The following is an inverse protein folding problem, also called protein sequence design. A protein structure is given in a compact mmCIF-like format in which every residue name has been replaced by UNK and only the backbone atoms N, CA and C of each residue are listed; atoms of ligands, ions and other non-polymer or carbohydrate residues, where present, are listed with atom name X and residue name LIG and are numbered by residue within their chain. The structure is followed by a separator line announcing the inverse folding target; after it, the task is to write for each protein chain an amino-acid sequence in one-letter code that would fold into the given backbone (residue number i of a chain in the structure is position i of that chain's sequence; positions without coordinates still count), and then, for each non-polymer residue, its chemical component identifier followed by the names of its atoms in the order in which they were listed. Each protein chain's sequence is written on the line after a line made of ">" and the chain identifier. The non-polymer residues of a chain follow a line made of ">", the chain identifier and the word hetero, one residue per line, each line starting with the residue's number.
data_IF_591010882044
#
_entry.id   IF_591010882044
#
_cell.length_a   1.000
_cell.length_b   1.000
_cell.length_c   1.000
_cell.angle_alpha   90.00
_cell.angle_beta   90.00
_cell.angle_gamma   90.00
#
_symmetry.space_group_name_H-M   'P 1'
#
loop_
_entity.id
_entity.type
_entity.pdbx_description
1 polymer ?
#
# COMPACT_ATOMS: atom_id res chain seq x y z
N UNK A 1 53.55 -8.94 30.81
CA UNK A 1 52.72 -7.72 30.50
C UNK A 1 52.39 -7.53 32.25
N UNK A 2 52.32 -6.36 32.40
CA UNK A 2 51.96 -5.79 34.02
C UNK A 2 50.53 -6.37 34.29
N UNK A 3 50.73 -6.97 35.48
CA UNK A 3 48.90 -7.14 35.67
C UNK A 3 47.59 -6.36 36.32
N UNK A 4 47.82 -5.26 36.26
CA UNK A 4 47.26 -3.77 36.14
C UNK A 4 47.12 -3.17 34.76
N UNK A 5 47.79 -3.75 33.31
CA UNK A 5 47.62 -3.13 32.23
C UNK A 5 46.95 -4.46 31.87
N UNK A 6 46.84 -5.51 32.04
CA UNK A 6 45.50 -7.13 31.98
C UNK A 6 44.70 -6.63 32.67
N UNK A 7 44.31 -5.86 33.69
CA UNK A 7 43.52 -5.45 34.22
C UNK A 7 42.55 -4.52 33.31
N UNK A 8 43.32 -3.59 33.45
CA UNK A 8 42.57 -2.29 32.46
C UNK A 8 41.99 -2.66 31.20
N UNK A 9 43.03 -3.25 30.31
CA UNK A 9 42.42 -3.79 28.90
C UNK A 9 41.35 -4.48 28.81
N UNK A 10 40.86 -5.80 30.52
CA UNK A 10 39.63 -6.37 30.33
C UNK A 10 37.94 -5.35 30.67
N UNK A 11 38.75 -4.31 31.51
CA UNK A 11 37.63 -3.17 32.08
C UNK A 11 37.13 -2.39 30.82
N UNK A 12 38.32 -2.34 29.49
CA UNK A 12 37.84 -1.55 28.11
C UNK A 12 36.68 -1.94 27.67
N UNK A 13 37.76 -3.81 27.14
CA UNK A 13 36.42 -4.47 26.28
C UNK A 13 35.26 -4.81 26.79
N UNK A 14 35.02 -4.71 27.93
CA UNK A 14 33.62 -4.73 28.83
C UNK A 14 32.60 -3.65 28.72
N UNK A 15 33.35 -2.74 29.00
CA UNK A 15 32.89 -1.33 28.38
C UNK A 15 32.71 -0.78 26.99
N UNK A 16 33.27 -1.34 25.83
CA UNK A 16 32.81 -1.54 24.61
C UNK A 16 31.69 -2.74 24.41
N UNK A 17 31.94 -4.27 25.00
CA UNK A 17 30.64 -4.96 24.45
C UNK A 17 29.38 -4.61 25.12
N UNK A 18 29.07 -3.49 26.30
CA UNK A 18 28.07 -2.86 26.87
C UNK A 18 27.36 -1.79 25.46
N UNK A 19 28.14 -1.07 24.89
CA UNK A 19 27.73 0.21 24.20
C UNK A 19 27.43 -0.35 22.84
N UNK A 20 27.60 -1.13 22.58
CA UNK A 20 27.35 -2.14 21.16
C UNK A 20 25.54 -2.75 21.85
N UNK A 21 24.71 -1.53 21.34
CA UNK A 21 23.06 -2.01 22.18
C UNK A 21 22.56 -3.42 21.50
N UNK A 22 21.78 -3.64 22.43
CA UNK A 22 20.95 -4.22 21.77
C UNK A 22 20.17 -3.74 20.86
N UNK A 23 20.28 -4.29 19.79
CA UNK A 23 18.96 -4.00 18.62
C UNK A 23 18.44 -5.24 18.82
N UNK A 24 17.32 -4.71 19.65
CA UNK A 24 15.87 -5.69 19.64
C UNK A 24 15.71 -5.60 17.55
N UNK A 25 16.27 -6.60 17.86
CA UNK A 25 15.81 -7.39 16.37
C UNK A 25 13.97 -7.51 16.67
N UNK A 26 13.27 -6.30 16.74
CA UNK A 26 11.73 -6.39 16.71
C UNK A 26 11.77 -7.58 15.49
N UNK A 27 11.26 -8.70 15.49
CA UNK A 27 10.63 -9.65 14.26
C UNK A 27 9.68 -8.90 14.12
N UNK A 28 10.20 -8.45 12.41
CA UNK A 28 9.49 -7.88 11.33
C UNK A 28 7.96 -8.55 11.74
N UNK A 29 6.74 -8.16 11.66
CA UNK A 29 5.60 -8.83 12.09
C UNK A 29 5.66 -9.44 10.35
N UNK A 30 5.30 -10.34 10.13
CA UNK A 30 5.09 -10.97 8.68
C UNK A 30 3.36 -10.14 8.32
N UNK A 31 3.83 -9.57 7.11
CA UNK A 31 2.79 -8.91 6.79
C UNK A 31 1.45 -9.66 6.23
N UNK A 32 0.43 -9.81 6.66
CA UNK A 32 -0.33 -10.53 6.87
C UNK A 32 -1.76 -10.10 6.10
N UNK A 33 -3.10 -11.32 5.57
CA UNK A 33 -3.95 -10.42 5.11
C UNK A 33 -4.90 -9.15 5.66
N UNK A 34 -4.84 -9.02 7.19
CA UNK A 34 -5.71 -7.91 7.55
C UNK A 34 -5.02 -6.70 7.40
N UNK A 35 -3.40 -6.74 7.40
CA UNK A 35 -2.71 -6.03 6.65
C UNK A 35 -2.53 -5.81 5.38
N UNK A 36 -2.98 -6.32 4.59
CA UNK A 36 -3.21 -6.08 2.90
C UNK A 36 -4.41 -5.28 2.76
N UNK A 37 -5.81 -5.69 3.26
CA UNK A 37 -6.85 -5.63 3.36
C UNK A 37 -6.60 -4.10 4.10
N UNK A 38 -6.22 -4.05 5.08
CA UNK A 38 -6.51 -2.27 5.44
C UNK A 38 -5.37 -0.86 4.57
N UNK A 39 -4.16 -1.69 4.30
CA UNK A 39 -2.96 -0.92 3.38
C UNK A 39 -4.20 -0.45 2.12
N UNK A 40 -4.94 -1.19 1.73
CA UNK A 40 -5.79 -1.11 0.39
C UNK A 40 -6.96 -0.19 0.73
N UNK A 41 -7.24 -0.59 2.00
CA UNK A 41 -9.05 0.72 2.67
C UNK A 41 -8.44 1.88 2.75
N UNK A 42 -7.00 2.30 3.32
CA UNK A 42 -6.41 3.11 3.42
C UNK A 42 -5.93 4.54 2.21
N UNK A 43 -5.52 3.55 1.44
CA UNK A 43 -5.25 3.88 0.11
C UNK A 43 -6.26 4.68 0.01
N UNK A 44 -7.53 4.11 -0.13
CA UNK A 44 -8.87 4.46 -0.92
C UNK A 44 -9.37 5.46 -0.17
N UNK A 45 -9.53 5.27 1.10
CA UNK A 45 -9.83 6.68 1.67
C UNK A 45 -9.20 7.99 1.67
N UNK A 46 -7.64 7.52 1.20
CA UNK A 46 -6.73 8.54 0.86
C UNK A 46 -7.10 9.39 -0.47
N UNK A 47 -7.44 8.16 -1.53
CA UNK A 47 -7.54 9.41 -2.78
C UNK A 47 -9.26 10.02 -2.75
N UNK A 48 -9.58 8.92 -1.91
CA UNK A 48 -11.26 9.89 -1.08
C UNK A 48 -10.83 11.55 -1.24
N UNK A 49 -9.86 11.80 -0.33
CA UNK A 49 -9.42 12.68 0.76
C UNK A 49 -8.98 13.64 -0.82
N UNK A 50 -8.45 13.42 -1.52
CA UNK A 50 -7.77 14.42 -2.48
C UNK A 50 -9.16 15.13 -3.46
N UNK A 51 -9.80 14.66 -2.83
CA UNK A 51 -11.21 15.56 -3.41
C UNK A 51 -11.73 16.55 -3.16
N UNK A 52 -11.45 16.82 -1.79
CA UNK A 52 -12.05 17.65 -0.61
C UNK A 52 -11.90 18.89 -0.37
N UNK A 53 -10.28 19.31 -0.79
CA UNK A 53 -10.29 20.47 -1.39
C UNK A 53 -9.07 20.83 -1.92
N UNK A 54 -8.59 21.82 -2.43
CA UNK A 54 -6.99 21.79 -2.99
C UNK A 54 -6.16 21.61 -1.98
N UNK A 55 -5.04 21.17 -2.83
CA UNK A 55 -3.87 21.08 -1.63
C UNK A 55 -2.58 21.10 -2.91
N UNK A 56 -1.51 21.08 -2.65
CA UNK A 56 -0.28 21.19 -3.25
C UNK A 56 0.17 20.15 -3.86
N UNK A 57 0.50 19.48 -4.90
CA UNK A 57 1.49 18.58 -5.97
C UNK A 57 2.16 17.59 -5.14
N UNK A 58 3.07 18.44 -4.42
CA UNK A 58 3.73 17.91 -3.05
C UNK A 58 2.98 17.17 -1.93
N UNK A 59 2.03 17.71 -0.99
CA UNK A 59 1.23 17.48 -0.60
C UNK A 59 0.35 15.91 -1.14
N UNK A 60 -0.08 16.14 -1.99
CA UNK A 60 -0.87 14.66 -3.31
C UNK A 60 0.26 14.16 -2.96
N UNK A 61 1.61 14.03 -3.95
CA UNK A 61 2.30 13.15 -3.89
C UNK A 61 3.18 12.04 -2.11
N UNK A 62 3.47 13.11 -1.35
CA UNK A 62 3.60 12.43 -0.13
C UNK A 62 2.27 11.80 0.40
N UNK A 63 0.93 11.90 0.23
CA UNK A 63 0.32 11.09 0.99
C UNK A 63 0.06 9.94 0.03
N UNK A 64 -0.29 10.22 -1.42
CA UNK A 64 -0.02 8.91 -2.35
C UNK A 64 0.98 7.75 -2.22
N UNK A 65 2.16 8.15 -2.39
CA UNK A 65 3.84 7.24 -1.49
C UNK A 65 3.59 6.40 -0.65
N UNK A 66 2.92 7.11 0.11
CA UNK A 66 2.92 5.82 1.36
C UNK A 66 1.66 4.81 1.29
N UNK A 67 1.21 4.23 0.19
CA UNK A 67 0.42 3.85 -0.26
C UNK A 67 0.85 2.89 -1.22
N UNK A 68 0.87 3.78 -1.97
CA UNK A 68 1.21 3.30 -3.70
C UNK A 68 2.55 3.36 -4.14
N UNK A 69 3.25 2.61 -5.04
CA UNK A 69 4.17 2.15 -5.91
C UNK A 69 4.83 3.98 -6.79
N UNK A 70 5.80 4.34 -6.37
CA UNK A 70 6.53 5.80 -7.27
C UNK A 70 5.78 5.38 -8.79
N UNK A 71 5.78 4.20 -9.63
CA UNK A 71 5.29 4.39 -10.99
C UNK A 71 3.64 4.86 -10.39
N UNK A 72 2.93 3.91 -9.71
CA UNK A 72 1.33 3.73 -9.44
C UNK A 72 1.30 5.27 -9.27
N UNK A 73 1.89 5.86 -8.18
CA UNK A 73 1.78 7.32 -7.93
C UNK A 73 1.93 8.53 -9.26
N UNK A 74 3.06 8.19 -9.88
CA UNK A 74 2.98 8.96 -11.16
C UNK A 74 1.54 9.15 -12.06
N UNK A 75 1.65 7.83 -12.33
CA UNK A 75 0.24 7.58 -13.17
C UNK A 75 -0.98 8.33 -12.88
N UNK A 76 -1.02 7.95 -11.04
CA UNK A 76 -2.05 8.54 -10.61
C UNK A 76 -2.54 9.86 -10.60
N UNK A 77 -1.25 10.50 -10.64
CA UNK A 77 -1.09 12.10 -10.49
C UNK A 77 -1.33 12.77 -11.54
N UNK A 78 -0.88 12.06 -13.00
CA UNK A 78 -1.04 12.48 -14.48
C UNK A 78 -1.98 12.76 -14.68
N UNK A 79 -3.13 11.25 -14.42
CA UNK A 79 -4.65 11.40 -15.29
C UNK A 79 -5.70 11.76 -14.53
N UNK A 80 -5.77 11.90 -12.89
CA UNK A 80 -6.37 12.39 -12.36
C UNK A 80 -6.41 13.62 -10.89
N UNK A 81 -5.41 14.21 -11.27
CA UNK A 81 -4.80 15.58 -10.42
C UNK A 81 -4.98 17.02 -11.26
N UNK A 82 -5.96 17.88 -11.08
CA UNK A 82 -6.52 19.15 -11.70
C UNK A 82 -5.42 20.12 -10.98
N UNK A 83 -5.16 20.41 -12.11
CA UNK A 83 -4.91 22.26 -11.57
C UNK A 83 -6.32 23.16 -11.16
N UNK A 84 -6.25 23.53 -10.11
CA UNK A 84 -7.27 24.56 -9.28
C UNK A 84 -7.30 26.06 -9.21
N UNK A 85 -7.98 26.80 -8.93
CA UNK A 85 -7.77 27.80 -8.15
C UNK A 85 -7.08 27.35 -6.54
N UNK A 86 -6.21 28.08 -5.95
CA UNK A 86 -5.61 27.02 -4.94
C UNK A 86 -5.21 26.21 -4.61
N UNK A 87 -4.38 25.55 -6.02
CA UNK A 87 -3.55 24.41 -6.08
C UNK A 87 -4.18 23.22 -6.85
N UNK A 88 -3.93 21.86 -6.71
CA UNK A 88 -4.04 20.80 -7.50
C UNK A 88 -5.17 19.66 -6.81
N UNK A 89 -6.51 19.30 -7.23
CA UNK A 89 -7.56 18.66 -6.75
C UNK A 89 -7.72 17.31 -7.13
N UNK A 90 -8.33 15.72 -7.28
CA UNK A 90 -9.05 15.05 -7.77
C UNK A 90 -10.64 15.57 -8.16
N UNK A 91 -10.85 15.41 -9.33
CA UNK A 91 -12.57 15.44 -9.26
C UNK A 91 -12.99 13.81 -9.32
N UNK A 92 -14.23 13.22 -8.73
CA UNK A 92 -15.07 12.49 -9.22
C UNK A 92 -15.40 12.17 -10.36
N UNK A 93 -15.01 10.95 -11.18
CA UNK A 93 -15.50 10.73 -12.41
C UNK A 93 -15.65 9.25 -12.77
N UNK A 94 -16.69 8.88 -13.38
CA UNK A 94 -17.21 7.30 -13.73
C UNK A 94 -16.17 6.30 -14.68
N UNK A 95 -15.35 7.62 -14.96
CA UNK A 95 -13.74 7.01 -15.71
C UNK A 95 -12.71 7.19 -14.54
N UNK A 96 -12.03 7.17 -14.03
CA UNK A 96 -11.06 7.20 -13.03
C UNK A 96 -10.00 6.45 -12.92
N UNK A 97 -9.04 6.33 -13.84
CA UNK A 97 -7.89 5.25 -14.19
C UNK A 97 -7.03 5.29 -12.74
N UNK A 98 -6.53 3.99 -12.29
CA UNK A 98 -5.78 4.07 -11.16
C UNK A 98 -6.31 4.39 -9.82
N UNK A 99 -7.25 4.24 -9.76
CA UNK A 99 -8.20 4.63 -8.29
C UNK A 99 -8.48 3.01 -7.58
N UNK A 100 -8.29 3.15 -6.62
CA UNK A 100 -8.62 1.75 -5.62
C UNK A 100 -9.95 1.53 -5.83
N UNK A 101 -10.85 0.17 -5.94
CA UNK A 101 -12.36 0.39 -6.08
C UNK A 101 -12.79 0.25 -4.92
N UNK A 102 -13.70 0.39 -4.94
CA UNK A 102 -14.79 0.43 -3.69
C UNK A 102 -15.38 -0.15 -3.18
N UNK A 103 -14.33 -1.72 -2.78
CA UNK A 103 -14.81 -3.08 -2.14
C UNK A 103 -15.37 -2.33 -0.67
N UNK A 104 -16.09 -3.59 0.06
CA UNK A 104 -16.77 -3.43 1.61
C UNK A 104 -15.69 -3.49 2.72
N UNK A 105 -14.51 -4.11 2.23
CA UNK A 105 -13.24 -4.44 3.31
C UNK A 105 -14.26 -4.47 4.91
N UNK A 106 -14.45 -6.04 4.63
CA UNK A 106 -15.13 -7.23 5.34
C UNK A 106 -14.80 -8.57 5.03
N UNK A 107 -15.07 -9.07 5.90
CA UNK A 107 -15.42 -10.82 5.56
C UNK A 107 -15.41 -11.37 4.12
N UNK A 108 -16.11 -10.75 3.65
CA UNK A 108 -16.50 -10.86 1.84
C UNK A 108 -15.53 -10.27 1.11
N UNK A 109 -14.40 -9.35 1.45
CA UNK A 109 -13.49 -8.87 0.36
C UNK A 109 -12.50 -10.46 0.36
N UNK A 110 -12.00 -10.72 -0.47
CA UNK A 110 -11.29 -11.52 -0.84
C UNK A 110 -9.70 -11.12 -0.64
N UNK A 111 -8.59 -11.74 0.27
CA UNK A 111 -7.09 -11.78 0.41
C UNK A 111 -6.74 -12.51 -0.11
N UNK A 112 -5.48 -12.77 -1.04
CA UNK A 112 -4.50 -13.89 -1.26
C UNK A 112 -3.35 -13.79 -1.56
N UNK A 113 -1.99 -13.99 -0.95
CA UNK A 113 -0.72 -14.35 -1.29
C UNK A 113 -0.17 -15.02 -2.48
N UNK A 114 0.11 -14.60 -3.49
CA UNK A 114 0.45 -15.78 -4.97
C UNK A 114 1.67 -14.88 -5.40
N UNK A 115 2.55 -16.08 -5.68
CA UNK A 115 3.76 -15.36 -6.23
C UNK A 115 4.60 -14.24 -6.01
N UNK A 116 4.90 -14.10 -4.58
CA UNK A 116 5.34 -12.90 -4.40
C UNK A 116 4.45 -11.66 -4.27
N UNK A 117 3.02 -11.85 -4.24
CA UNK A 117 1.99 -10.20 -4.27
C UNK A 117 1.16 -10.46 -3.65
N UNK A 118 0.50 -9.63 -2.69
CA UNK A 118 -1.07 -9.72 -2.44
C UNK A 118 -1.72 -9.09 -3.24
N UNK A 119 -2.61 -10.21 -3.04
CA UNK A 119 -4.24 -9.74 -3.77
C UNK A 119 -5.23 -9.20 -3.75
N UNK A 120 -5.96 -8.24 -3.20
CA UNK A 120 -7.29 -7.81 -2.27
C UNK A 120 -8.50 -7.92 -3.88
N UNK A 121 -9.67 -8.21 -4.02
CA UNK A 121 -10.69 -8.16 -4.27
C UNK A 121 -11.74 -8.26 -4.10
N UNK A 122 -12.90 -8.04 -5.24
CA UNK A 122 -14.34 -8.41 -5.00
C UNK A 122 -14.72 -8.76 -6.42
N UNK A 123 -15.55 -9.55 -6.43
CA UNK A 123 -16.41 -10.10 -7.63
C UNK A 123 -18.01 -8.93 -8.02
N UNK A 124 -17.94 -8.45 -8.73
CA UNK A 124 -19.26 -7.66 -9.51
C UNK A 124 -20.22 -8.61 -9.92
N UNK A 125 -21.33 -8.72 -9.25
CA UNK A 125 -22.32 -9.56 -9.77
C UNK A 125 -23.08 -8.48 -10.74
N UNK A 126 -23.67 -8.66 -12.07
CA UNK A 126 -24.49 -7.83 -12.67
C UNK A 126 -25.46 -7.56 -12.18
N UNK A 127 -26.38 -6.43 -11.76
CA UNK A 127 -26.94 -6.00 -11.35
C UNK A 127 -27.67 -5.21 -12.53
N UNK A 128 -28.82 -5.37 -12.90
CA UNK A 128 -29.65 -4.91 -13.79
C UNK A 128 -30.06 -3.53 -13.55
N UNK A 129 -30.32 -2.97 -12.11
CA UNK A 129 -30.31 -1.47 -11.39
C UNK A 129 -29.35 -0.65 -12.00
N UNK A 130 -29.44 0.29 -13.10
CA UNK A 130 -29.18 1.17 -13.30
C UNK A 130 -29.18 1.29 -15.05
N UNK A 131 -28.82 2.66 -15.05
CA UNK A 131 -28.74 3.34 -16.89
C UNK A 131 -27.68 2.68 -17.82
N UNK A 132 -26.78 2.08 -16.89
CA UNK A 132 -25.73 1.28 -17.52
C UNK A 132 -25.57 -0.31 -17.65
N UNK A 133 -25.65 -1.30 -17.77
CA UNK A 133 -25.16 -2.47 -17.54
C UNK A 133 -24.23 -2.87 -17.36
N UNK A 134 -23.68 -3.29 -15.77
CA UNK A 134 -22.75 -3.71 -14.84
C UNK A 134 -22.15 -5.08 -16.08
N UNK A 135 -21.16 -4.86 -16.25
CA UNK A 135 -20.57 -6.74 -16.88
C UNK A 135 -20.37 -7.31 -15.57
N UNK A 136 -20.50 -8.37 -15.47
CA UNK A 136 -20.10 -9.29 -13.81
C UNK A 136 -18.62 -9.59 -14.17
N UNK A 137 -18.00 -9.28 -13.06
CA UNK A 137 -16.22 -9.20 -13.10
C UNK A 137 -15.78 -9.39 -11.82
N UNK A 138 -14.14 -9.40 -11.84
CA UNK A 138 -13.26 -8.80 -11.11
C UNK A 138 -13.17 -8.06 -11.16
N UNK A 139 -13.03 -7.16 -9.59
CA UNK A 139 -11.99 -5.99 -9.23
C UNK A 139 -10.96 -6.33 -8.22
N UNK A 140 -9.66 -6.03 -8.54
CA UNK A 140 -8.39 -6.66 -8.02
C UNK A 140 -7.25 -5.26 -7.97
N UNK A 141 -7.00 -5.00 -6.49
CA UNK A 141 -5.98 -4.72 -6.16
C UNK A 141 -4.51 -5.68 -5.88
N UNK A 142 -3.60 -5.06 -6.38
CA UNK A 142 -2.11 -5.80 -6.14
C UNK A 142 -1.40 -5.34 -5.70
N UNK A 143 -0.52 -5.59 -4.77
CA UNK A 143 0.48 -4.99 -3.38
C UNK A 143 1.71 -6.09 -4.14
N UNK A 144 2.97 -5.26 -4.50
CA UNK A 144 3.70 -5.53 -4.01
C UNK A 144 4.98 -4.88 -3.49
N UNK A 145 6.41 -5.98 -3.12
CA UNK A 145 7.00 -5.23 -1.96
C UNK A 145 8.05 -3.96 -3.21
N UNK A 146 7.98 -2.34 -2.91
CA UNK A 146 8.99 -1.69 -3.22
C UNK A 146 10.09 -0.95 -2.03
N UNK A 147 11.41 -1.18 -2.08
CA UNK A 147 12.03 -0.55 -1.06
C UNK A 147 11.81 -1.37 0.13
N UNK A 148 11.38 -2.80 0.42
CA UNK A 148 10.94 -3.47 1.63
C UNK A 148 9.77 -2.82 2.13
N UNK A 149 9.17 -1.92 1.57
CA UNK A 149 7.69 -1.86 2.48
C UNK A 149 6.56 -2.02 0.99
N UNK A 150 5.21 -3.30 1.43
CA UNK A 150 4.56 -3.27 0.64
C UNK A 150 3.65 -1.76 0.35
N UNK A 151 3.31 -2.23 -1.12
CA UNK A 151 2.30 -1.10 -1.60
C UNK A 151 1.33 -1.27 -3.03
N UNK A 152 0.41 -0.52 -3.01
CA UNK A 152 -0.36 -0.70 -4.24
C UNK A 152 0.63 -0.55 -5.41
N UNK A 153 0.32 -1.74 -6.34
CA UNK A 153 1.11 -1.52 -7.61
C UNK A 153 0.59 -1.34 -8.80
N UNK A 154 -0.48 -2.18 -8.86
CA UNK A 154 -1.60 -2.34 -10.07
C UNK A 154 -3.25 -2.31 -9.57
N UNK A 155 -4.07 -2.06 -10.10
CA UNK A 155 -5.74 -2.33 -10.28
C UNK A 155 -5.62 -2.59 -11.63
N UNK A 156 -6.51 -4.58 -11.14
CA UNK A 156 -6.60 -5.17 -12.09
C UNK A 156 -8.02 -5.58 -12.22
N UNK A 157 -8.65 -5.89 -13.52
CA UNK A 157 -9.71 -7.18 -13.68
C UNK A 157 -9.66 -7.98 -13.89
N UNK A 158 -8.45 -8.94 -13.80
CA UNK A 158 -7.94 -10.24 -14.19
C UNK A 158 -7.14 -11.02 -12.76
N UNK A 159 -7.34 -11.92 -12.06
CA UNK A 159 -6.69 -12.42 -11.44
C UNK A 159 -5.84 -13.58 -11.78
N UNK A 160 -4.75 -13.96 -11.21
CA UNK A 160 -3.84 -15.07 -11.83
C UNK A 160 -4.60 -16.59 -12.36
N UNK A 161 -4.61 -17.37 -12.97
CA UNK A 161 -5.00 -18.35 -13.30
C UNK A 161 -5.09 -19.27 -11.89
N UNK A 162 -4.19 -19.50 -11.07
CA UNK A 162 -4.63 -20.41 -10.07
C UNK A 162 -5.46 -19.97 -9.12
N UNK A 163 -6.05 -18.48 -8.69
CA UNK A 163 -7.53 -17.99 -8.38
C UNK A 163 -8.47 -18.42 -8.78
N UNK A 164 -8.53 -18.25 -10.34
CA UNK A 164 -9.85 -18.92 -11.27
C UNK A 164 -10.32 -20.04 -10.97
N UNK A 165 -9.77 -21.15 -10.55
CA UNK A 165 -9.97 -22.53 -10.72
C UNK A 165 -10.77 -23.27 -9.43
N UNK A 166 -11.27 -22.52 -8.29
CA UNK A 166 -11.97 -22.74 -7.13
C UNK A 166 -13.26 -23.01 -7.67
#
# INVERSE_FOLDING_TARGET
>A
MEMKKLWLLLLIVGLVTAACGQVSQTQASEFTEDNALSLVEDAFRTQVSLSEKPQSKKQINDKLSQYFTKDLTASFIKENVYEVEGGYITFGSDFAPHYVPFFKYDESTNVQYIDGNWYVWEERTADEEGPVSQVSGIEAVVLSEEEGTWKISSITYELPEDIQSE
#
